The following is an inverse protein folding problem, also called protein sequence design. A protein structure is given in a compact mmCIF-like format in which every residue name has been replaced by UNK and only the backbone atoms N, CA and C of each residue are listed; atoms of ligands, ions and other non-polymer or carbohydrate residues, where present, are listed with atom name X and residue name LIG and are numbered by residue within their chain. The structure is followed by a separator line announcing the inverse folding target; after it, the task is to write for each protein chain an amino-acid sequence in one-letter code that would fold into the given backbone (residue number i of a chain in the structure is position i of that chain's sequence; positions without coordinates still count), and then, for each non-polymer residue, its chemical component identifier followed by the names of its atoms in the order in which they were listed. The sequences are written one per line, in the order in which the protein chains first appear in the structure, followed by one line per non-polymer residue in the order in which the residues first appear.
data_IF_973008713526
#
_entry.id   IF_973008713526
#
_cell.length_a   1.000
_cell.length_b   1.000
_cell.length_c   1.000
_cell.angle_alpha   90.00
_cell.angle_beta   90.00
_cell.angle_gamma   90.00
#
_symmetry.space_group_name_H-M   'P 1'
#
loop_
_entity.id
_entity.type
_entity.pdbx_description
1 polymer ?
#
# COMPACT_ATOMS: atom_id res chain seq x y z
N UNK A 1 -15.75 6.39 21.39
CA UNK A 1 -15.50 8.28 20.99
C UNK A 1 -13.75 8.37 20.77
N UNK A 2 -13.17 7.92 22.06
CA UNK A 2 -11.78 8.64 22.13
C UNK A 2 -11.02 7.98 20.84
N UNK A 3 -11.01 6.26 21.34
CA UNK A 3 -10.22 5.36 20.38
C UNK A 3 -10.07 5.37 18.72
N UNK A 4 -11.41 5.84 18.07
CA UNK A 4 -11.64 6.49 16.87
C UNK A 4 -11.02 7.40 16.21
N UNK A 5 -10.40 8.54 17.27
CA UNK A 5 -9.82 9.75 16.92
C UNK A 5 -7.88 9.71 17.11
N UNK A 6 -7.39 8.67 17.93
CA UNK A 6 -6.38 8.12 17.94
C UNK A 6 -6.07 7.14 17.18
N UNK A 7 -7.08 6.44 16.44
CA UNK A 7 -6.78 5.61 15.37
C UNK A 7 -6.20 6.28 13.74
N UNK A 8 -7.53 7.46 13.67
CA UNK A 8 -7.23 8.20 13.13
C UNK A 8 -6.07 9.08 12.95
N UNK A 9 -5.47 9.84 14.11
CA UNK A 9 -4.51 10.58 13.72
C UNK A 9 -3.09 9.24 13.57
N UNK A 10 -3.33 8.17 14.23
CA UNK A 10 -2.14 7.17 13.65
C UNK A 10 -1.99 6.48 12.01
N UNK A 11 -3.15 6.24 11.64
CA UNK A 11 -2.95 6.39 10.42
C UNK A 11 -2.72 7.52 9.61
N UNK A 12 -3.29 8.37 9.85
CA UNK A 12 -2.88 9.92 9.32
C UNK A 12 -1.34 9.74 9.17
N UNK A 13 -0.61 9.60 10.40
CA UNK A 13 1.06 9.61 10.56
C UNK A 13 1.41 8.80 9.52
N UNK A 14 0.78 7.41 9.54
CA UNK A 14 1.45 6.05 9.33
C UNK A 14 1.18 6.80 7.29
N UNK A 15 0.32 7.60 6.75
CA UNK A 15 0.34 7.67 5.67
C UNK A 15 1.27 8.69 5.69
N UNK A 16 1.44 9.79 6.13
CA UNK A 16 2.40 10.67 5.48
C UNK A 16 3.58 10.23 5.66
N UNK A 17 3.96 9.42 6.89
CA UNK A 17 5.41 9.03 6.71
C UNK A 17 5.75 7.64 5.03
N UNK A 18 4.86 7.32 4.83
CA UNK A 18 5.07 6.37 3.62
C UNK A 18 4.81 6.93 2.57
N UNK A 19 3.81 8.60 2.28
CA UNK A 19 4.14 9.30 1.28
C UNK A 19 5.46 9.87 0.94
N UNK A 20 6.15 10.52 2.33
CA UNK A 20 7.71 10.64 2.50
C UNK A 20 8.55 9.93 1.60
N UNK A 21 8.23 8.56 2.10
CA UNK A 21 9.49 7.52 1.89
C UNK A 21 8.92 6.96 0.72
N UNK A 22 7.66 7.55 -0.15
CA UNK A 22 7.93 6.99 -1.63
C UNK A 22 8.82 8.27 -2.31
N UNK A 23 8.14 9.81 -1.89
CA UNK A 23 8.79 11.35 -2.35
C UNK A 23 10.41 10.49 -2.65
N UNK A 24 11.17 10.32 -1.19
CA UNK A 24 12.36 10.34 -1.11
C UNK A 24 13.08 8.39 -2.20
N UNK A 25 12.66 7.52 -1.92
CA UNK A 25 12.49 6.84 -3.15
C UNK A 25 12.76 7.06 -4.40
N UNK A 26 11.53 7.66 -4.85
CA UNK A 26 11.56 8.18 -6.10
C UNK A 26 12.59 9.17 -6.99
N UNK A 27 13.16 9.27 -5.96
CA UNK A 27 14.41 10.56 -5.99
C UNK A 27 15.58 9.69 -5.84
N UNK A 28 15.65 8.72 -5.06
CA UNK A 28 17.20 8.32 -5.20
C UNK A 28 17.31 6.91 -5.71
N UNK A 29 15.98 5.89 -6.12
CA UNK A 29 16.70 5.05 -7.38
C UNK A 29 15.12 5.02 -8.35
N UNK A 30 15.17 5.57 -9.39
CA UNK A 30 13.86 5.17 -10.41
C UNK A 30 13.92 3.73 -10.51
N UNK A 31 14.80 2.86 -10.43
CA UNK A 31 14.78 1.57 -10.83
C UNK A 31 14.27 0.80 -9.68
N UNK A 32 14.41 0.88 -8.39
CA UNK A 32 14.44 0.18 -6.95
C UNK A 32 12.88 -0.13 -6.41
N UNK A 33 12.15 -0.71 -7.87
CA UNK A 33 10.73 -1.05 -7.88
C UNK A 33 10.11 -1.76 -6.92
N UNK A 34 10.83 -2.76 -6.21
CA UNK A 34 10.01 -3.85 -5.59
C UNK A 34 9.59 -2.74 -3.84
N UNK A 35 10.28 -1.99 -3.46
CA UNK A 35 10.46 -1.17 -2.11
C UNK A 35 9.29 -0.39 -2.42
N UNK A 36 9.20 0.06 -3.41
CA UNK A 36 7.55 1.16 -3.78
C UNK A 36 6.76 0.51 -3.59
N UNK A 37 6.41 -0.80 -4.16
CA UNK A 37 5.49 -1.35 -4.24
C UNK A 37 5.01 -2.08 -2.59
N UNK A 38 5.96 -2.18 -2.15
CA UNK A 38 5.98 -2.48 -0.53
C UNK A 38 5.45 -0.93 0.12
N UNK A 39 5.51 -0.25 0.07
CA UNK A 39 4.97 1.20 0.71
C UNK A 39 3.47 1.13 0.31
N UNK A 40 3.11 0.70 -1.55
CA UNK A 40 2.08 1.36 -1.83
C UNK A 40 0.87 0.21 -1.54
N UNK A 41 1.66 -0.99 -1.17
CA UNK A 41 0.73 -2.09 -0.29
C UNK A 41 0.53 -1.65 1.28
N UNK A 42 1.28 -0.93 2.04
CA UNK A 42 1.09 -0.98 3.42
C UNK A 42 0.00 0.62 3.53
N UNK A 43 0.11 1.36 2.67
CA UNK A 43 -1.10 2.59 2.09
C UNK A 43 -2.34 1.72 2.02
N UNK A 44 -2.54 0.45 1.06
CA UNK A 44 -3.85 0.00 1.04
C UNK A 44 -4.25 -0.65 2.48
N UNK A 45 -3.41 -1.24 2.96
CA UNK A 45 -3.51 -2.12 4.30
C UNK A 45 -3.89 -1.00 5.32
N UNK A 46 -3.52 0.59 5.22
CA UNK A 46 -4.05 1.22 6.25
C UNK A 46 -5.73 1.75 5.84
N UNK A 47 -5.66 1.80 4.23
CA UNK A 47 -6.71 1.95 4.10
C UNK A 47 -8.31 1.06 4.37
N UNK A 48 -7.53 -0.16 4.28
CA UNK A 48 -8.68 -1.75 4.86
C UNK A 48 -8.92 -1.03 6.43
N UNK A 49 -7.87 -0.70 7.24
CA UNK A 49 -8.40 -0.52 8.56
C UNK A 49 -9.46 0.62 8.74
N UNK A 50 -9.30 1.62 8.10
CA UNK A 50 -9.94 3.01 7.96
C UNK A 50 -11.28 2.38 6.93
N UNK A 51 -11.86 1.13 7.00
CA UNK A 51 -13.18 0.58 6.47
C UNK A 51 -13.23 1.54 5.41
N UNK A 52 -12.37 1.71 4.12
CA UNK A 52 -12.08 2.45 2.88
C UNK A 52 -11.80 1.50 1.88
N UNK A 53 -12.45 0.41 1.19
CA UNK A 53 -12.11 -0.81 0.27
C UNK A 53 -11.97 -0.12 -1.04
N UNK A 54 -12.79 1.09 -1.86
CA UNK A 54 -12.47 1.71 -2.57
C UNK A 54 -11.27 2.12 -2.34
N UNK A 55 -10.50 2.97 -1.45
CA UNK A 55 -9.16 3.50 -1.72
C UNK A 55 -8.16 1.88 -1.51
N UNK A 56 -7.95 1.28 -0.57
CA UNK A 56 -7.65 0.01 -0.47
C UNK A 56 -7.19 -0.27 -1.80
N UNK A 57 -7.90 -0.74 -2.26
CA UNK A 57 -7.76 -1.24 -3.78
C UNK A 57 -7.30 -0.37 -4.71
N UNK A 58 -7.31 0.32 -4.81
CA UNK A 58 -6.62 1.48 -5.80
C UNK A 58 -5.09 1.59 -5.55
N UNK A 59 -4.75 1.74 -4.23
CA UNK A 59 -3.17 1.17 -3.77
C UNK A 59 -2.85 0.15 -3.73
N UNK A 60 -3.75 -1.05 -3.62
CA UNK A 60 -2.89 -2.44 -3.93
C UNK A 60 -2.85 -2.87 -5.37
N UNK A 61 -3.92 -2.02 -5.75
CA UNK A 61 -3.40 -1.91 -7.89
C UNK A 61 -2.58 -1.56 -8.33
N UNK A 62 -1.95 -0.07 -7.67
CA UNK A 62 -0.87 0.36 -8.34
C UNK A 62 0.25 -0.63 -6.96
N UNK A 63 0.04 -1.28 -6.62
CA UNK A 63 1.32 -1.60 -5.64
C UNK A 63 1.69 -2.84 -6.49
N UNK A 64 0.65 -3.35 -7.11
CA UNK A 64 0.64 -4.80 -8.03
C UNK A 64 2.04 -4.31 -9.30
N UNK A 65 0.91 -3.22 -9.99
CA UNK A 65 1.88 -2.71 -11.72
C UNK A 65 3.20 -1.84 -11.32
N UNK A 66 3.81 -1.85 -10.07
CA UNK A 66 4.59 -1.44 -9.91
C UNK A 66 6.10 -2.67 -9.33
N UNK A 67 5.08 -3.57 -8.61
CA UNK A 67 5.72 -5.13 -8.73
C UNK A 67 6.05 -5.84 -9.81
N UNK A 68 5.28 -5.66 -10.92
CA UNK A 68 5.36 -6.36 -12.00
C UNK A 68 6.27 -5.77 -13.16
N UNK A 69 6.33 -4.29 -12.78
CA UNK A 69 7.90 -3.76 -13.85
C UNK A 69 8.75 -3.88 -13.15
N UNK A 70 8.82 -4.44 -11.66
CA UNK A 70 10.73 -4.57 -10.81
C UNK A 70 10.68 -6.19 -11.33
N UNK A 71 12.09 -5.95 -11.87
CA UNK A 71 12.77 -7.16 -11.93
C UNK A 71 12.17 -8.54 -10.53
N UNK A 72 11.28 -9.08 -11.00
CA UNK A 72 10.57 -9.95 -9.54
C UNK A 72 11.49 -11.37 -8.67
N UNK A 73 12.15 -10.49 -7.77
CA UNK A 73 13.10 -10.86 -6.93
C UNK A 73 12.00 -11.30 -5.97
N UNK A 74 10.99 -11.74 -5.54
CA UNK A 74 9.97 -11.81 -4.04
C UNK A 74 8.67 -12.48 -4.15
N UNK A 75 8.36 -13.54 -4.63
CA UNK A 75 6.90 -13.92 -4.78
C UNK A 75 6.06 -13.74 -3.49
N UNK A 76 6.51 -13.48 -2.44
CA UNK A 76 5.99 -13.44 -1.61
C UNK A 76 5.23 -12.16 -1.06
N UNK A 77 5.97 -10.65 -1.23
CA UNK A 77 4.95 -10.24 -1.49
C UNK A 77 4.06 -9.92 -2.63
N UNK A 78 4.27 -10.30 -4.10
CA UNK A 78 3.20 -10.47 -5.32
C UNK A 78 1.65 -10.86 -4.32
N UNK A 79 1.82 -12.59 -3.79
CA UNK A 79 1.11 -13.25 -3.65
C UNK A 79 0.19 -12.10 -2.06
N UNK A 80 0.63 -11.63 -1.19
CA UNK A 80 0.36 -11.16 -0.25
C UNK A 80 -0.85 -9.15 -0.85
N UNK A 81 -0.48 -8.71 -1.89
CA UNK A 81 -0.85 -8.08 -2.65
C UNK A 81 -2.19 -8.43 -3.73
N UNK A 82 -1.96 -9.11 -4.48
CA UNK A 82 -2.73 -10.48 -5.22
C UNK A 82 -3.91 -11.17 -4.06
N UNK A 83 -3.84 -11.63 -3.26
CA UNK A 83 -4.73 -12.06 -1.88
C UNK A 83 -5.08 -10.73 -1.49
N UNK A 84 -4.96 -9.71 -1.19
CA UNK A 84 -5.82 -8.63 -0.68
C UNK A 84 -6.55 -8.03 -2.00
N UNK A 85 -6.29 -7.52 -2.98
CA UNK A 85 -6.79 -7.24 -4.02
C UNK A 85 -8.31 -7.86 -3.86
N UNK A 86 -7.95 -9.72 -4.32
CA UNK A 86 -8.89 -10.43 -4.69
C UNK A 86 -10.30 -10.34 -3.19
N UNK A 87 -9.78 -10.29 -2.43
CA UNK A 87 -10.55 -10.56 -0.74
C UNK A 87 -11.32 -8.88 -1.24
N UNK A 88 -10.70 -8.20 -1.57
CA UNK A 88 -11.10 -6.62 -1.38
C UNK A 88 -12.44 -6.47 -2.73
N UNK A 89 -12.15 -6.99 -4.14
CA UNK A 89 -13.09 -7.13 -5.28
C UNK A 89 -14.04 -8.14 -5.17
N UNK A 90 -14.17 -9.19 -3.90
CA UNK A 90 -15.40 -9.92 -3.94
C UNK A 90 -16.44 -9.39 -2.87
N UNK A 91 -15.91 -8.02 -2.23
CA UNK A 91 -16.53 -7.62 -0.71
C UNK A 91 -17.77 -6.15 -1.38
N UNK A 92 -18.97 -6.49 -2.08
CA UNK A 92 -19.32 -5.44 -2.55
C UNK A 92 -20.19 -4.95 -1.41
#
# INVERSE_FOLDING_TARGET
MVAAKFDQAEFGLSLYYYEQSLKVRQNLNPSGHVDMSAILYMIGCCYEKQKNPKKALQFHQQALDIYEKSLPNDDGLRQKIVNSIHRLSIVK
#
